data_IF_362214523933
#
_entry.id   IF_362214523933
#
_cell.length_a   1.000
_cell.length_b   1.000
_cell.length_c   1.000
_cell.angle_alpha   90.00
_cell.angle_beta   90.00
_cell.angle_gamma   90.00
#
_symmetry.space_group_name_H-M   'P 1'
#
loop_
_entity.id
_entity.type
_entity.pdbx_description
1 polymer ?
#
# COMPACT_ATOMS: atom_id res chain seq x y z
N UNK A 1 -21.73 -16.09 -10.64
CA UNK A 1 -20.70 -17.28 -11.03
C UNK A 1 -21.33 -17.97 -11.94
N UNK A 2 -22.85 -19.02 -10.99
CA UNK A 2 -23.48 -20.08 -10.89
C UNK A 2 -24.16 -19.99 -12.08
N UNK A 3 -24.68 -18.92 -12.53
CA UNK A 3 -25.29 -18.68 -14.24
C UNK A 3 -24.50 -19.01 -15.28
N UNK A 4 -23.39 -19.57 -15.34
CA UNK A 4 -22.33 -20.03 -15.88
C UNK A 4 -22.50 -21.70 -16.22
N UNK A 5 -22.88 -22.22 -14.96
CA UNK A 5 -22.35 -23.42 -14.82
C UNK A 5 -23.32 -24.44 -15.75
N UNK A 6 -24.87 -23.97 -16.60
CA UNK A 6 -25.65 -24.75 -17.37
C UNK A 6 -25.84 -23.56 -18.39
N UNK A 7 -25.16 -23.01 -18.47
CA UNK A 7 -25.65 -21.98 -19.75
C UNK A 7 -26.08 -20.58 -19.55
N UNK A 8 -25.87 -19.67 -20.31
CA UNK A 8 -26.76 -18.46 -20.35
C UNK A 8 -27.70 -18.13 -21.53
N UNK A 9 -28.57 -17.64 -20.90
CA UNK A 9 -29.29 -16.85 -21.44
C UNK A 9 -29.16 -15.68 -22.66
N UNK A 10 -29.60 -15.17 -23.46
CA UNK A 10 -28.88 -13.92 -24.28
C UNK A 10 -29.67 -12.99 -23.40
N UNK A 11 -30.60 -12.83 -22.48
CA UNK A 11 -31.02 -11.56 -21.90
C UNK A 11 -30.05 -11.54 -20.41
N UNK A 12 -29.99 -12.92 -20.30
CA UNK A 12 -28.89 -12.48 -18.78
C UNK A 12 -27.53 -12.23 -19.06
N UNK A 13 -27.48 -12.82 -20.61
CA UNK A 13 -25.95 -11.89 -21.11
C UNK A 13 -25.59 -10.46 -21.12
N UNK A 14 -26.97 -10.21 -21.79
CA UNK A 14 -27.28 -8.58 -21.95
C UNK A 14 -27.40 -8.12 -20.76
N UNK A 15 -27.97 -8.29 -19.73
CA UNK A 15 -27.97 -7.58 -18.36
C UNK A 15 -26.51 -7.35 -17.96
N UNK A 16 -25.67 -8.65 -17.44
CA UNK A 16 -24.42 -8.76 -17.08
C UNK A 16 -23.52 -7.98 -17.71
N UNK A 17 -23.69 -7.91 -19.08
CA UNK A 17 -22.13 -6.89 -19.84
C UNK A 17 -22.94 -5.68 -19.91
N UNK A 18 -24.14 -5.14 -19.63
CA UNK A 18 -24.66 -4.05 -19.45
C UNK A 18 -24.56 -2.82 -18.19
N UNK A 19 -24.09 -4.21 -17.35
CA UNK A 19 -24.34 -3.90 -15.92
C UNK A 19 -23.24 -2.70 -15.73
N UNK A 20 -23.20 -1.65 -15.01
CA UNK A 20 -22.13 -0.49 -14.64
C UNK A 20 -21.29 -0.76 -13.82
N UNK A 21 -21.54 -1.99 -12.95
CA UNK A 21 -20.77 -2.67 -11.86
C UNK A 21 -20.00 -3.13 -12.15
N UNK A 22 -19.88 -3.55 -13.62
CA UNK A 22 -18.88 -4.07 -14.64
C UNK A 22 -18.54 -5.77 -13.62
N UNK A 23 -19.71 -7.01 -13.53
CA UNK A 23 -19.17 -7.92 -12.67
C UNK A 23 -17.93 -9.27 -13.65
N UNK A 24 -17.86 -8.88 -14.90
CA UNK A 24 -17.16 -9.68 -16.01
C UNK A 24 -15.93 -9.16 -15.35
N UNK A 25 -15.35 -8.08 -14.95
CA UNK A 25 -14.28 -7.37 -14.23
C UNK A 25 -13.55 -8.08 -13.37
N UNK A 26 -12.59 -8.74 -13.23
CA UNK A 26 -11.70 -9.57 -11.95
C UNK A 26 -11.16 -8.21 -11.48
N UNK A 27 -11.75 -7.53 -10.41
CA UNK A 27 -11.42 -6.30 -9.62
C UNK A 27 -10.07 -6.27 -8.97
N UNK A 28 -10.29 -7.61 -8.32
CA UNK A 28 -8.88 -7.86 -7.07
C UNK A 28 -7.39 -8.02 -8.47
N UNK A 29 -7.65 -8.13 -9.71
CA UNK A 29 -6.31 -8.61 -10.75
C UNK A 29 -6.49 -7.75 -11.78
N UNK A 30 -7.28 -7.15 -12.19
CA UNK A 30 -7.56 -5.76 -13.25
C UNK A 30 -7.83 -4.70 -12.93
N UNK A 31 -8.62 -4.52 -11.46
CA UNK A 31 -8.84 -3.21 -11.29
C UNK A 31 -7.64 -2.42 -10.51
N UNK A 32 -7.55 -1.05 -11.55
CA UNK A 32 -6.38 -0.04 -11.11
C UNK A 32 -6.61 1.02 -10.45
N UNK A 33 -6.70 1.64 -8.93
CA UNK A 33 -6.49 2.27 -8.37
C UNK A 33 -5.69 2.99 -7.97
N UNK A 34 -5.87 4.29 -7.27
CA UNK A 34 -5.06 4.77 -5.98
C UNK A 34 -4.48 4.40 -5.19
N UNK A 35 -3.74 3.89 -4.57
CA UNK A 35 -3.88 3.05 -3.34
C UNK A 35 -3.67 4.54 -1.94
N UNK A 36 -3.95 5.63 -2.54
CA UNK A 36 -3.65 6.51 -1.46
C UNK A 36 -2.91 6.18 0.20
N UNK A 37 -3.41 6.74 0.74
CA UNK A 37 -2.26 6.48 2.40
C UNK A 37 -1.87 5.36 2.80
N UNK A 38 -2.60 4.21 2.09
CA UNK A 38 -2.22 2.54 2.18
C UNK A 38 -1.03 2.81 1.79
N UNK A 39 -0.26 3.26 1.15
CA UNK A 39 1.38 3.03 0.71
C UNK A 39 2.26 3.69 1.58
N UNK A 40 1.39 4.43 2.52
CA UNK A 40 2.51 5.42 3.76
C UNK A 40 3.29 4.20 4.75
N UNK A 41 3.17 3.08 4.49
CA UNK A 41 3.64 2.10 5.44
C UNK A 41 5.24 1.74 4.42
N UNK A 42 5.24 1.58 3.00
CA UNK A 42 6.51 1.41 2.23
C UNK A 42 6.89 2.75 2.15
N UNK A 43 6.58 3.73 2.40
CA UNK A 43 7.32 5.34 1.98
C UNK A 43 8.21 5.39 3.76
N UNK A 44 7.70 5.04 4.36
CA UNK A 44 8.61 5.36 5.82
C UNK A 44 9.74 4.06 5.97
N UNK A 45 9.48 2.76 5.23
CA UNK A 45 10.19 1.66 5.05
C UNK A 45 11.37 2.14 4.70
N UNK A 46 11.01 2.73 3.18
CA UNK A 46 12.15 2.68 2.00
C UNK A 46 12.90 3.92 2.47
N UNK A 47 12.31 4.93 3.70
CA UNK A 47 13.17 6.41 3.98
C UNK A 47 14.01 5.61 5.11
N UNK A 48 13.89 4.78 5.75
CA UNK A 48 14.31 4.17 6.85
C UNK A 48 15.74 2.94 6.47
N UNK A 49 15.46 2.27 5.56
CA UNK A 49 16.35 1.56 4.90
C UNK A 49 17.70 2.18 4.40
N UNK A 50 16.84 3.67 3.45
CA UNK A 50 17.73 4.43 2.98
C UNK A 50 18.77 5.34 4.09
N UNK A 51 18.39 5.26 5.54
CA UNK A 51 18.88 6.26 6.44
C UNK A 51 18.66 7.82 5.82
N UNK A 52 17.30 8.15 5.95
CA UNK A 52 16.81 9.07 5.20
C UNK A 52 16.55 10.04 6.45
N UNK A 53 15.34 9.17 7.22
CA UNK A 53 15.12 9.33 8.70
C UNK A 53 15.53 8.28 9.85
N UNK A 54 15.22 8.72 10.83
CA UNK A 54 15.41 8.17 11.94
C UNK A 54 13.90 7.61 12.78
N UNK A 55 14.07 7.37 13.65
CA UNK A 55 12.80 7.67 14.40
C UNK A 55 12.85 8.63 15.19
N UNK A 56 14.01 9.61 15.42
CA UNK A 56 13.23 11.35 15.85
C UNK A 56 13.30 11.57 15.15
N UNK A 57 13.41 11.54 13.48
CA UNK A 57 13.18 12.80 12.32
C UNK A 57 11.64 13.28 13.10
N UNK A 58 11.82 14.84 12.95
CA UNK A 58 10.15 15.39 13.44
C UNK A 58 9.67 16.15 12.11
N UNK A 59 8.23 16.19 11.96
CA UNK A 59 7.85 17.17 10.89
C UNK A 59 6.98 18.12 11.80
N UNK A 60 6.97 19.52 10.89
CA UNK A 60 6.15 19.84 11.60
C UNK A 60 4.92 20.53 10.73
N UNK A 61 3.31 20.05 10.91
CA UNK A 61 2.50 20.28 10.25
C UNK A 61 1.57 21.09 10.56
N UNK A 62 1.31 22.01 9.44
CA UNK A 62 0.18 23.00 10.09
C UNK A 62 -0.61 23.34 9.04
N UNK A 63 -1.21 21.91 8.40
CA UNK A 63 -2.25 21.49 7.87
C UNK A 63 -2.07 21.50 5.81
N UNK A 64 -0.75 22.50 6.02
CA UNK A 64 -0.35 22.79 4.49
C UNK A 64 1.47 22.46 4.53
N UNK A 65 1.48 22.43 3.08
CA UNK A 65 3.33 22.33 2.65
C UNK A 65 3.26 23.47 1.69
N UNK A 66 4.01 24.16 1.54
CA UNK A 66 3.98 25.17 0.03
C UNK A 66 5.43 24.30 -0.47
N UNK A 67 5.38 24.62 -2.03
CA UNK A 67 6.37 24.10 -2.57
C UNK A 67 6.71 24.93 -4.17
N UNK A 68 7.45 25.97 -4.52
CA UNK A 68 7.46 26.05 -5.71
C UNK A 68 6.49 26.91 -5.87
N UNK A 69 5.44 27.79 -5.11
CA UNK A 69 4.26 28.29 -5.46
C UNK A 69 3.33 27.15 -5.43
N UNK A 70 3.08 26.23 -5.23
CA UNK A 70 1.93 25.06 -5.02
C UNK A 70 1.68 24.68 -3.25
N UNK A 71 0.63 24.90 -3.60
CA UNK A 71 0.56 24.38 -1.57
C UNK A 71 -0.17 22.66 -2.24
N UNK A 72 0.09 21.87 -0.76
CA UNK A 72 0.10 20.68 -0.50
C UNK A 72 -0.86 20.60 0.49
N UNK A 73 -1.94 20.20 0.72
CA UNK A 73 -2.89 20.14 1.79
C UNK A 73 -2.50 18.87 2.92
N UNK A 74 -2.53 18.79 4.15
CA UNK A 74 -2.76 18.38 4.88
C UNK A 74 -4.46 17.91 5.14
N UNK A 75 -5.04 16.32 5.53
CA UNK A 75 -6.23 16.12 5.32
C UNK A 75 -6.91 16.92 7.09
N UNK A 76 -6.08 16.74 7.80
CA UNK A 76 -6.21 17.72 8.70
C UNK A 76 -5.75 19.30 9.19
N UNK A 77 -6.51 20.11 8.65
CA UNK A 77 -6.47 21.51 8.05
C UNK A 77 -5.97 22.50 9.22
N UNK A 78 -5.95 22.31 10.82
CA UNK A 78 -5.54 22.85 11.68
C UNK A 78 -4.10 22.28 11.66
N UNK A 79 -3.67 21.06 10.89
CA UNK A 79 -2.46 20.36 11.52
C UNK A 79 -2.32 19.88 12.39
N UNK A 80 -1.42 18.58 12.65
CA UNK A 80 -0.84 18.16 13.87
C UNK A 80 0.14 18.31 14.36
N UNK A 81 0.63 19.53 14.47
CA UNK A 81 2.11 19.93 15.36
C UNK A 81 2.92 19.31 14.90
N UNK A 82 3.98 19.09 16.07
CA UNK A 82 5.12 18.16 15.88
C UNK A 82 4.47 16.43 15.88
N UNK A 83 5.26 16.20 14.54
CA UNK A 83 4.54 14.70 14.23
C UNK A 83 6.19 13.88 14.17
N UNK A 84 6.37 12.58 14.81
CA UNK A 84 7.03 11.65 14.57
C UNK A 84 6.87 10.93 14.02
N UNK A 85 7.44 9.83 13.23
CA UNK A 85 7.12 8.33 12.17
C UNK A 85 6.31 7.88 12.77
N UNK A 86 6.25 7.48 14.10
CA UNK A 86 4.82 7.09 14.74
C UNK A 86 3.73 7.85 14.71
N UNK A 87 3.78 8.77 14.97
CA UNK A 87 2.52 9.58 15.09
C UNK A 87 2.01 10.27 13.75
N UNK A 88 2.92 10.13 12.66
CA UNK A 88 2.16 10.91 11.59
C UNK A 88 1.40 9.30 10.93
N UNK A 89 2.25 8.22 10.99
CA UNK A 89 1.43 7.14 10.63
C UNK A 89 0.53 6.69 11.16
N UNK A 90 0.10 6.89 12.73
CA UNK A 90 -0.68 6.70 13.71
C UNK A 90 -1.94 7.45 12.90
N UNK A 91 -2.13 8.90 13.10
CA UNK A 91 -2.62 10.37 12.56
C UNK A 91 -2.69 10.21 10.85
N UNK A 92 -1.86 9.72 9.89
CA UNK A 92 -1.72 9.71 8.84
C UNK A 92 -1.55 11.08 8.24
N UNK A 93 -0.33 11.54 8.97
CA UNK A 93 -0.14 13.23 8.48
C UNK A 93 0.52 13.14 7.26
N UNK A 94 -0.32 13.78 6.00
CA UNK A 94 0.51 14.49 4.39
C UNK A 94 1.47 15.00 4.64
N UNK A 95 1.74 16.15 5.60
CA UNK A 95 2.79 16.98 5.61
C UNK A 95 3.97 16.14 6.15
N UNK A 96 4.30 15.11 7.40
CA UNK A 96 5.00 14.34 7.28
C UNK A 96 5.07 13.73 6.27
N UNK A 97 4.42 12.85 5.59
CA UNK A 97 4.94 12.24 4.54
C UNK A 97 5.57 12.83 3.19
N UNK A 98 4.86 14.08 2.74
CA UNK A 98 5.37 14.85 1.98
C UNK A 98 6.90 15.16 1.74
N UNK A 99 6.89 15.70 3.13
CA UNK A 99 8.80 15.84 3.25
C UNK A 99 9.45 14.61 3.58
N UNK A 100 8.65 13.03 3.36
CA UNK A 100 9.82 12.21 3.38
C UNK A 100 10.32 11.91 2.36
N UNK A 101 8.73 12.17 1.61
CA UNK A 101 9.00 11.70 0.32
C UNK A 101 10.17 13.10 -0.68
N UNK A 102 9.80 13.10 -0.50
CA UNK A 102 10.88 14.92 -0.32
C UNK A 102 12.21 14.58 -0.24
N UNK A 103 12.91 14.49 1.15
CA UNK A 103 13.66 13.68 0.81
C UNK A 103 14.54 12.45 0.61
N UNK A 104 13.20 10.95 0.27
CA UNK A 104 13.83 9.83 -0.39
C UNK A 104 14.22 10.06 -1.41
N UNK A 105 13.05 11.04 -2.67
CA UNK A 105 13.24 10.37 -3.54
C UNK A 105 12.30 9.61 -4.41
N UNK A 106 11.76 9.95 -5.64
CA UNK A 106 10.71 8.61 -6.46
C UNK A 106 11.24 7.76 -6.66
N UNK A 107 12.21 7.87 -7.28
CA UNK A 107 13.34 6.69 -8.06
C UNK A 107 13.69 6.03 -7.03
N UNK A 108 14.01 5.93 -5.58
CA UNK A 108 14.39 5.43 -4.23
C UNK A 108 13.03 4.19 -3.30
N UNK A 109 12.05 5.13 -3.64
CA UNK A 109 11.04 4.83 -3.80
C UNK A 109 10.15 3.40 -4.35
N UNK A 110 10.34 4.02 -5.71
CA UNK A 110 10.33 2.98 -6.76
C UNK A 110 11.09 1.33 -6.84
N UNK A 111 11.85 1.99 -6.04
CA UNK A 111 13.23 0.90 -6.04
C UNK A 111 12.07 -0.16 -4.44
N UNK A 112 12.09 0.00 -3.82
CA UNK A 112 11.42 -0.23 -2.40
C UNK A 112 10.16 -0.83 -2.64
N UNK A 113 9.15 -0.32 -3.28
CA UNK A 113 7.67 -0.31 -4.11
C UNK A 113 7.68 -1.96 -4.69
N UNK A 114 8.81 -1.69 -6.00
CA UNK A 114 8.53 -2.92 -6.56
C UNK A 114 9.42 -4.42 -5.63
N UNK A 115 9.91 -4.16 -4.63
CA UNK A 115 10.00 -5.25 -3.60
C UNK A 115 8.77 -5.90 -3.13
N UNK A 116 7.75 -4.96 -3.01
CA UNK A 116 6.68 -5.30 -2.43
C UNK A 116 5.52 -5.80 -3.59
N UNK A 117 6.61 -5.73 -4.85
CA UNK A 117 5.17 -6.25 -6.32
C UNK A 117 4.51 -5.07 -6.47
N UNK A 118 4.69 -3.66 -6.16
CA UNK A 118 4.37 -2.81 -6.92
C UNK A 118 4.13 -2.75 -8.19
N UNK A 119 3.47 -2.30 -9.29
CA UNK A 119 4.03 -1.98 -10.75
C UNK A 119 4.23 -3.46 -11.10
N UNK A 120 4.18 -4.69 -10.82
CA UNK A 120 4.31 -5.82 -11.66
C UNK A 120 3.35 -6.79 -11.47
N UNK A 121 3.14 -8.02 -12.34
CA UNK A 121 2.35 -8.74 -12.55
C UNK A 121 3.19 -10.07 -10.76
N UNK A 122 2.14 -10.35 -10.17
CA UNK A 122 2.01 -11.19 -8.73
C UNK A 122 2.01 -12.32 -8.86
N UNK A 123 1.18 -12.77 -10.00
CA UNK A 123 0.81 -14.32 -10.06
C UNK A 123 1.34 -14.64 -11.55
N UNK A 124 2.31 -14.01 -11.66
CA UNK A 124 3.11 -14.59 -13.09
C UNK A 124 2.59 -14.81 -14.51
N UNK A 125 2.66 -16.12 -14.93
CA UNK A 125 1.78 -16.04 -16.21
C UNK A 125 0.26 -17.00 -15.63
N UNK A 126 -0.16 -17.12 -14.54
CA UNK A 126 -1.44 -17.81 -14.65
C UNK A 126 -2.60 -17.14 -14.86
N UNK A 127 -2.11 -15.97 -15.27
CA UNK A 127 -3.55 -15.05 -15.84
C UNK A 127 -3.21 -13.88 -16.48
N UNK A 128 -3.68 -13.88 -17.37
CA UNK A 128 -3.26 -13.06 -18.83
C UNK A 128 -4.14 -11.76 -18.16
N UNK A 129 -5.21 -11.59 -17.85
CA UNK A 129 -5.73 -10.62 -17.07
C UNK A 129 -5.48 -9.57 -15.91
N UNK A 130 -4.10 -9.96 -15.53
CA UNK A 130 -3.35 -9.61 -14.21
C UNK A 130 -3.12 -8.13 -14.79
N UNK A 131 -3.24 -6.95 -14.04
CA UNK A 131 -2.64 -6.04 -14.53
C UNK A 131 -1.42 -5.64 -13.95
N UNK A 132 -0.07 -5.20 -13.92
CA UNK A 132 0.86 -4.70 -13.42
C UNK A 132 0.76 -3.77 -12.79
N UNK A 133 -0.25 -2.58 -12.72
CA UNK A 133 -0.27 -1.49 -12.27
C UNK A 133 0.50 -0.54 -12.17
N UNK A 134 1.23 0.81 -12.07
CA UNK A 134 2.19 1.48 -12.29
C UNK A 134 2.77 1.72 -10.60
N UNK A 135 3.78 1.93 -10.34
CA UNK A 135 4.82 2.93 -9.61
C UNK A 135 5.97 3.40 -10.11
N UNK A 136 5.19 5.13 -10.12
CA UNK A 136 6.57 5.64 -11.45
C UNK A 136 7.68 6.06 -11.20
N UNK A 137 8.65 5.71 -11.50
CA UNK A 137 9.69 6.87 -11.39
C UNK A 137 10.35 7.65 -12.36
N UNK A 138 11.61 8.41 -12.21
CA UNK A 138 12.07 9.43 -13.47
C UNK A 138 11.99 8.62 -14.27
N UNK A 139 12.22 7.97 -14.90
CA UNK A 139 13.07 6.82 -16.02
C UNK A 139 11.73 7.10 -16.70
N UNK A 140 10.60 6.27 -16.03
CA UNK A 140 9.48 6.00 -16.69
C UNK A 140 8.72 7.58 -17.23
N UNK A 141 8.13 8.27 -16.82
CA UNK A 141 7.62 9.26 -17.02
C UNK A 141 8.61 10.67 -18.30
N UNK A 142 9.88 9.77 -17.83
CA UNK A 142 10.79 10.48 -19.57
C UNK A 142 10.23 9.35 -20.38
N UNK A 143 10.31 8.51 -20.53
CA UNK A 143 10.01 7.43 -21.83
C UNK A 143 8.27 7.15 -22.22
N UNK A 144 7.46 7.21 -20.75
CA UNK A 144 6.36 7.23 -21.25
C UNK A 144 5.52 8.80 -21.42
N UNK A 145 6.16 9.30 -21.25
CA UNK A 145 5.54 10.82 -21.48
C UNK A 145 5.95 12.19 -22.37
N UNK A 146 7.81 11.37 -21.81
CA UNK A 146 8.68 12.55 -22.78
C UNK A 146 8.76 13.76 -22.43
N UNK A 147 8.35 14.04 -20.68
CA UNK A 147 8.96 14.99 -19.81
C UNK A 147 9.86 14.49 -18.61
N UNK A 148 10.38 15.92 -18.28
CA UNK A 148 10.57 15.73 -16.74
C UNK A 148 10.44 15.39 -15.43
N UNK A 149 11.05 14.76 -14.47
CA UNK A 149 10.22 14.32 -13.36
C UNK A 149 10.08 16.20 -12.45
N UNK A 150 9.14 16.17 -11.77
CA UNK A 150 9.09 17.29 -10.82
C UNK A 150 8.72 16.96 -9.57
N UNK A 151 9.15 18.09 -8.69
CA UNK A 151 8.95 17.45 -7.28
C UNK A 151 7.98 17.54 -6.62
N UNK A 152 6.90 18.19 -7.23
CA UNK A 152 5.75 17.96 -6.80
C UNK A 152 4.91 16.72 -7.06
N UNK A 153 5.22 16.27 -7.72
CA UNK A 153 4.84 14.56 -8.46
C UNK A 153 5.22 13.53 -7.14
N UNK A 154 6.79 14.00 -6.97
CA UNK A 154 7.35 13.25 -5.43
C UNK A 154 6.15 13.23 -4.40
N UNK A 155 6.07 14.37 -3.92
CA UNK A 155 5.08 14.56 -2.89
C UNK A 155 3.67 13.82 -2.67
N UNK A 156 2.98 13.94 -4.08
CA UNK A 156 1.76 13.02 -3.99
C UNK A 156 1.51 11.94 -4.69
N UNK A 157 3.29 11.33 -4.99
CA UNK A 157 3.54 10.26 -4.81
C UNK A 157 4.08 9.47 -3.45
N UNK A 158 4.18 10.38 -2.41
CA UNK A 158 4.67 9.88 -1.14
C UNK A 158 3.03 9.64 -0.34
N UNK A 159 2.22 9.77 -0.94
CA UNK A 159 0.92 9.79 -0.06
C UNK A 159 0.01 8.94 -1.46
N UNK A 160 0.54 8.33 -1.57
CA UNK A 160 -0.28 7.39 -2.91
C UNK A 160 -1.27 7.61 -3.99
N UNK A 161 -0.90 8.98 -4.40
CA UNK A 161 -1.49 9.68 -5.17
C UNK A 161 -0.55 10.18 -6.90
N UNK A 162 -1.13 10.55 -7.33
CA UNK A 162 -0.93 10.85 -8.50
C UNK A 162 -1.08 10.20 -9.79
N UNK A 163 0.28 9.38 -10.43
CA UNK A 163 0.55 8.14 -11.25
C UNK A 163 0.52 6.89 -10.89
N UNK A 164 0.29 6.42 -9.37
CA UNK A 164 0.27 5.17 -8.71
C UNK A 164 -0.75 4.82 -9.14
N UNK A 165 -0.69 3.52 -10.13
CA UNK A 165 -2.29 2.63 -9.93
C UNK A 165 -1.58 1.41 -9.16
N UNK A 166 -2.34 0.84 -8.50
CA UNK A 166 -2.04 -0.62 -7.49
C UNK A 166 -3.29 -1.12 -8.08
N UNK A 167 -3.42 -2.54 -8.23
CA UNK A 167 -4.53 -4.25 -7.81
C UNK A 167 -4.92 -3.93 -6.37
N UNK A 168 -6.17 -4.45 -5.71
CA UNK A 168 -6.18 -5.37 -4.72
C UNK A 168 -5.19 -5.79 -4.39
N UNK A 169 -5.00 -7.18 -5.14
CA UNK A 169 -4.27 -8.12 -5.00
C UNK A 169 -2.85 -7.37 -4.72
N UNK A 170 -2.40 -6.68 -5.23
CA UNK A 170 -0.73 -5.98 -4.84
C UNK A 170 -0.83 -5.37 -3.52
N UNK A 171 -1.53 -4.88 -3.74
CA UNK A 171 -1.70 -4.75 -1.84
C UNK A 171 -2.15 -5.23 -0.88
N UNK A 172 -2.78 -6.40 -1.39
CA UNK A 172 -3.34 -7.25 -0.60
C UNK A 172 -1.41 -8.04 0.12
N UNK A 173 -1.02 -8.11 -0.64
CA UNK A 173 0.38 -9.09 -1.23
C UNK A 173 1.28 -7.98 0.22
N UNK A 174 1.73 -6.39 -0.46
CA UNK A 174 2.34 -5.75 0.38
C UNK A 174 2.11 -6.06 1.59
N UNK A 175 0.79 -5.69 2.53
CA UNK A 175 0.58 -5.90 3.77
C UNK A 175 0.67 -7.26 4.60
N UNK A 176 0.56 -8.25 3.40
CA UNK A 176 1.13 -9.35 4.05
C UNK A 176 2.23 -9.59 4.20
N UNK A 177 3.27 -9.27 3.42
CA UNK A 177 4.79 -8.76 3.71
C UNK A 177 5.27 -8.07 4.52
N UNK A 178 4.34 -6.80 4.79
CA UNK A 178 4.73 -5.96 6.00
C UNK A 178 4.49 -7.02 7.67
N UNK A 179 3.20 -7.59 7.27
CA UNK A 179 2.86 -8.31 8.49
C UNK A 179 3.65 -9.45 8.85
N UNK A 180 4.09 -10.31 7.71
CA UNK A 180 5.06 -11.33 8.32
C UNK A 180 6.58 -11.07 8.51
N UNK A 181 6.61 -9.62 8.92
CA UNK A 181 7.94 -8.95 9.09
C UNK A 181 9.27 -8.61 7.78
N UNK A 182 8.54 -8.97 6.60
CA UNK A 182 9.40 -8.30 5.75
C UNK A 182 9.94 -9.57 5.07
N UNK A 183 9.25 -10.84 4.94
CA UNK A 183 9.64 -11.25 3.92
C UNK A 183 8.87 -11.90 2.61
N UNK A 184 9.26 -12.20 1.86
CA UNK A 184 8.25 -12.44 0.51
C UNK A 184 7.39 -13.39 0.54
N UNK A 185 6.38 -12.89 -0.25
CA UNK A 185 5.17 -13.46 -0.59
C UNK A 185 5.27 -13.73 -1.86
N UNK A 186 4.83 -15.18 -2.16
CA UNK A 186 4.14 -15.44 -3.71
C UNK A 186 2.65 -15.95 -3.46
N UNK A 187 2.01 -14.87 -3.87
CA UNK A 187 0.54 -15.36 -3.98
C UNK A 187 0.29 -17.17 -4.72
N UNK A 188 -0.69 -17.86 -4.05
CA UNK A 188 -1.34 -19.08 -4.91
C UNK A 188 -2.55 -18.92 -4.62
N UNK A 189 -3.28 -19.56 -5.48
CA UNK A 189 -4.13 -19.56 -5.92
C UNK A 189 -4.68 -21.40 -5.88
N UNK A 190 -4.05 -21.88 -6.47
CA UNK A 190 -4.59 -23.60 -5.72
C UNK A 190 -3.58 -23.69 -4.34
N UNK A 191 -4.65 -24.52 -3.74
CA UNK A 191 -4.00 -24.99 -2.99
C UNK A 191 -3.77 -26.12 -2.80
N UNK A 192 -2.49 -27.21 -2.33
CA UNK A 192 -2.38 -28.40 -2.10
C UNK A 192 -3.44 -28.78 -1.45
N UNK A 193 -3.55 -30.22 -1.96
CA UNK A 193 -4.64 -31.31 -1.21
C UNK A 193 -4.42 -31.52 0.14
N UNK A 194 -3.15 -30.90 0.86
CA UNK A 194 -3.45 -31.02 2.56
C UNK A 194 -3.20 -30.03 2.73
N UNK A 195 -4.67 -29.44 3.34
CA UNK A 195 -4.56 -28.09 3.97
C UNK A 195 -4.19 -28.13 5.30
N UNK A 196 -2.88 -27.25 5.20
CA UNK A 196 -2.36 -27.09 6.67
C UNK A 196 -3.03 -26.91 8.00
N UNK A 197 -2.97 -27.36 9.30
CA UNK A 197 -4.04 -27.44 10.26
C UNK A 197 -3.54 -25.69 10.55
N UNK A 198 -4.66 -25.33 11.22
CA UNK A 198 -4.72 -23.68 12.22
C UNK A 198 -3.05 -24.17 12.93
N UNK A 199 -3.30 -24.88 13.78
CA UNK A 199 -1.59 -25.11 14.62
C UNK A 199 -0.47 -25.28 14.28
N UNK A 200 -0.51 -25.49 12.90
CA UNK A 200 0.90 -26.14 11.55
C UNK A 200 0.78 -24.37 10.75
N UNK A 201 -0.04 -24.20 10.92
CA UNK A 201 -0.19 -22.47 10.41
C UNK A 201 0.31 -21.67 11.48
N UNK A 202 -0.20 -21.37 12.45
CA UNK A 202 0.13 -20.89 13.67
C UNK A 202 1.63 -21.19 14.13
N UNK A 203 2.28 -22.49 14.57
CA UNK A 203 3.48 -22.71 14.71
C UNK A 203 4.20 -22.02 13.45
N UNK A 204 3.92 -22.34 12.29
CA UNK A 204 4.91 -21.90 11.20
C UNK A 204 5.03 -20.12 11.14
N UNK A 205 3.59 -19.35 11.48
CA UNK A 205 3.72 -17.83 11.85
C UNK A 205 4.64 -17.61 13.24
N UNK A 206 4.90 -18.42 14.20
CA UNK A 206 5.57 -17.93 15.31
C UNK A 206 7.12 -17.96 14.79
N UNK A 207 7.64 -19.72 14.33
CA UNK A 207 8.72 -19.90 13.99
C UNK A 207 9.00 -18.80 12.26
N UNK A 208 8.68 -18.36 11.73
CA UNK A 208 8.29 -16.78 10.35
C UNK A 208 8.57 -18.17 9.59
N UNK A 209 8.15 -19.37 9.75
CA UNK A 209 8.35 -20.18 8.41
C UNK A 209 6.52 -20.10 7.73
N UNK A 210 6.69 -19.45 6.96
CA UNK A 210 5.15 -19.53 6.01
C UNK A 210 5.06 -20.47 4.61
N UNK A 211 4.81 -21.76 4.63
CA UNK A 211 4.01 -22.16 3.77
C UNK A 211 5.03 -22.21 2.39
N UNK A 212 5.96 -23.47 2.06
CA UNK A 212 5.82 -24.31 1.02
C UNK A 212 6.98 -25.17 1.50
N UNK A 213 7.08 -26.40 0.56
CA UNK A 213 7.31 -27.60 0.37
C UNK A 213 8.72 -27.37 -0.93
N UNK A 214 7.84 -26.64 -1.28
CA UNK A 214 9.07 -25.89 -3.03
C UNK A 214 9.77 -24.60 -2.59
N UNK A 215 9.69 -23.86 -1.48
CA UNK A 215 9.88 -22.51 -1.00
C UNK A 215 11.31 -22.61 -0.17
N UNK A 216 11.79 -23.54 -0.12
CA UNK A 216 13.04 -23.18 0.83
C UNK A 216 13.88 -21.81 -0.14
N UNK A 217 13.89 -21.55 -1.12
CA UNK A 217 14.34 -20.31 -1.93
C UNK A 217 13.78 -18.97 -1.38
N UNK A 218 12.46 -19.34 -1.20
CA UNK A 218 11.64 -18.15 -0.90
C UNK A 218 12.17 -17.21 0.48
N UNK A 219 12.05 -19.05 1.66
CA UNK A 219 11.77 -18.74 3.30
C UNK A 219 13.22 -17.62 3.73
N UNK A 220 13.92 -17.62 2.63
CA UNK A 220 15.37 -16.66 3.14
C UNK A 220 15.11 -15.32 2.60
N UNK A 221 14.11 -15.07 1.04
CA UNK A 221 14.18 -13.57 0.87
C UNK A 221 13.72 -12.78 1.56
N UNK A 222 14.23 -11.87 2.76
CA UNK A 222 14.19 -10.52 3.74
C UNK A 222 14.11 -9.76 2.35
N UNK A 223 12.86 -9.02 2.29
CA UNK A 223 13.12 -8.11 1.91
C UNK A 223 13.90 -6.86 1.91
N UNK A 224 14.39 -6.58 3.28
CA UNK A 224 14.56 -5.41 3.49
C UNK A 224 16.20 -6.17 4.51
N UNK A 225 17.38 -5.16 4.68
CA UNK A 225 18.63 -5.73 5.47
C UNK A 225 18.19 -5.56 6.94
N UNK A 226 17.04 -4.41 7.31
CA UNK A 226 17.46 -4.10 8.47
C UNK A 226 15.75 -4.07 9.15
N UNK A 227 15.58 -5.64 9.82
CA UNK A 227 14.48 -6.15 10.31
C UNK A 227 13.76 -5.16 11.23
N UNK A 228 14.51 -4.34 12.29
CA UNK A 228 14.08 -3.70 13.26
C UNK A 228 13.42 -2.35 12.33
N UNK A 229 13.40 -2.10 11.24
CA UNK A 229 12.77 -1.14 10.67
C UNK A 229 11.14 -1.78 9.99
N UNK A 230 11.17 -2.73 9.55
CA UNK A 230 9.42 -3.29 9.64
C UNK A 230 8.82 -3.04 11.02
N UNK A 231 9.58 -3.75 12.32
CA UNK A 231 9.20 -3.41 13.61
C UNK A 231 8.63 -2.24 13.44
N UNK A 232 8.91 -1.17 13.51
CA UNK A 232 8.73 0.40 14.02
C UNK A 232 7.54 0.71 12.93
N UNK A 233 7.70 -0.21 11.76
CA UNK A 233 6.23 0.48 10.78
C UNK A 233 4.96 -0.57 11.35
N UNK A 234 5.34 -1.59 11.96
CA UNK A 234 4.19 -2.20 12.13
C UNK A 234 3.26 -1.99 13.47
N UNK A 235 4.76 -1.22 14.60
CA UNK A 235 4.50 -0.78 15.89
C UNK A 235 3.59 0.24 15.51
N UNK A 236 3.97 1.19 14.29
CA UNK A 236 2.80 2.31 13.95
C UNK A 236 1.79 2.24 13.46
N UNK A 237 1.89 1.20 12.63
CA UNK A 237 0.48 0.94 12.16
C UNK A 237 -0.32 -0.01 13.29
N UNK A 238 -0.34 -0.31 14.27
CA UNK A 238 -0.53 -0.75 15.62
C UNK A 238 -1.53 0.15 16.02
N UNK A 239 -0.47 1.09 16.37
CA UNK A 239 -0.81 2.61 16.78
C UNK A 239 -2.03 3.24 16.33
N UNK A 240 -1.95 3.07 14.94
CA UNK A 240 -3.55 3.73 14.01
C UNK A 240 -4.47 3.09 14.65
N UNK A 241 -4.94 1.39 14.91
CA UNK A 241 -5.54 1.18 15.49
C UNK A 241 -6.23 1.61 16.93
N UNK A 242 -5.13 0.93 17.81
CA UNK A 242 -5.35 0.92 18.98
C UNK A 242 -4.98 1.91 19.98
N UNK A 243 -4.31 3.05 19.77
CA UNK A 243 -4.68 4.27 20.64
C UNK A 243 -4.80 5.46 20.16
N UNK A 244 -5.34 6.35 21.05
CA UNK A 244 -6.21 7.53 20.50
C UNK A 244 -5.58 8.12 19.67
N UNK A 245 -6.50 8.92 18.75
CA UNK A 245 -5.70 9.82 17.95
C UNK A 245 -5.46 9.01 16.38
N UNK A 246 -5.58 7.70 16.66
CA UNK A 246 -5.00 7.08 15.41
C UNK A 246 -6.44 6.69 14.66
N UNK A 247 -6.06 7.31 13.29
CA UNK A 247 -7.11 7.34 11.89
C UNK A 247 -8.19 5.87 12.05
N UNK A 248 -7.76 4.62 12.64
CA UNK A 248 -8.40 3.62 12.32
C UNK A 248 -8.99 3.29 14.20
N UNK A 249 -9.19 4.00 15.20
CA UNK A 249 -9.24 3.63 16.17
C UNK A 249 -10.43 3.38 16.68
N UNK A 250 -11.52 3.82 16.08
CA UNK A 250 -12.98 3.43 16.01
C UNK A 250 -13.42 1.99 15.59
N UNK A 251 -12.67 1.58 14.91
CA UNK A 251 -12.39 0.41 14.81
C UNK A 251 -11.86 -1.05 15.43
N UNK A 252 -11.33 -0.39 16.18
CA UNK A 252 -10.56 -1.36 17.40
C UNK A 252 -11.06 -2.43 17.65
N UNK A 253 -10.51 -3.60 18.39
CA UNK A 253 -11.20 -4.91 18.95
C UNK A 253 -10.88 -4.48 20.66
N UNK A 254 -11.05 -4.66 21.46
CA UNK A 254 -11.14 -4.29 22.79
C UNK A 254 -10.32 -5.34 23.72
N UNK A 255 -10.33 -7.33 23.12
CA UNK A 255 -10.13 -7.94 23.32
C UNK A 255 -8.60 -7.90 22.55
N UNK A 256 -7.48 -8.18 23.70
CA UNK A 256 -6.06 -7.52 23.39
C UNK A 256 -5.95 -9.19 22.31
N UNK A 257 -6.51 -10.28 22.80
CA UNK A 257 -6.36 -11.81 21.31
C UNK A 257 -6.55 -11.41 20.24
N UNK A 258 -7.07 -10.26 19.89
CA UNK A 258 -7.63 -9.59 17.96
C UNK A 258 -7.53 -8.77 17.84
N UNK A 259 -6.90 -8.01 18.39
CA UNK A 259 -5.81 -6.49 18.39
C UNK A 259 -5.25 -6.86 16.88
N UNK A 260 -5.88 -5.93 16.12
CA UNK A 260 -4.59 -6.01 14.90
C UNK A 260 -3.98 -4.59 14.52
N UNK A 261 -3.08 -4.47 13.58
CA UNK A 261 -2.70 -3.06 12.86
C UNK A 261 -3.23 -2.82 11.68
N UNK A 262 -3.34 -1.25 11.20
CA UNK A 262 -3.93 -1.05 10.05
C UNK A 262 -3.43 0.17 9.59
N UNK A 263 -3.72 0.58 8.47
CA UNK A 263 -3.60 1.80 7.74
C UNK A 263 -4.72 1.89 7.09
N UNK A 264 -5.30 3.18 7.16
CA UNK A 264 -6.57 4.19 6.87
C UNK A 264 -5.95 4.20 5.56
N UNK A 265 -6.93 4.40 4.02
CA UNK A 265 -6.32 4.82 2.68
C UNK A 265 -7.91 5.74 2.46
N UNK A 266 -7.31 6.56 2.12
CA UNK A 266 -8.40 7.95 1.14
C UNK A 266 -7.68 8.16 0.01
N UNK A 267 -8.35 8.01 -1.50
CA UNK A 267 -7.63 7.76 -2.59
C UNK A 267 -8.57 9.08 -3.52
N UNK A 268 -8.03 10.57 -3.32
CA UNK A 268 -8.73 11.26 -4.50
C UNK A 268 -9.06 11.15 -6.27
N UNK A 269 -10.57 10.64 -5.68
CA UNK A 269 -10.44 9.91 -7.41
C UNK A 269 -10.76 11.84 -8.56
N UNK A 270 -11.50 12.65 -8.30
CA UNK A 270 -11.43 13.69 -8.77
C UNK A 270 -10.55 15.18 -8.28
N UNK A 271 -9.94 16.12 -8.85
CA UNK A 271 -9.24 17.36 -9.09
C UNK A 271 -10.28 18.16 -7.89
N UNK A 272 -10.22 18.64 -6.68
CA UNK A 272 -10.94 19.23 -5.96
C UNK A 272 -10.52 20.76 -6.12
N UNK A 273 -11.49 21.54 -6.74
CA UNK A 273 -11.09 23.18 -7.01
C UNK A 273 -11.30 24.10 -5.80
N UNK A 274 -10.52 25.18 -5.76
CA UNK A 274 -10.32 25.84 -4.40
C UNK A 274 -11.64 26.56 -4.08
N UNK A 275 -12.68 27.10 -4.54
CA UNK A 275 -14.06 26.84 -4.74
C UNK A 275 -14.97 25.77 -3.89
N UNK A 276 -14.51 24.20 -4.17
CA UNK A 276 -14.81 23.05 -3.62
C UNK A 276 -14.24 22.73 -1.96
N UNK A 277 -13.05 23.61 -1.13
CA UNK A 277 -12.44 23.68 -0.48
C UNK A 277 -13.36 25.00 0.21
N UNK A 278 -13.40 25.79 -0.05
CA UNK A 278 -14.33 26.76 1.16
C UNK A 278 -15.57 26.56 0.83
#
# INVERSE_FOLDING_TARGET
>A
PNLFLFGISQDEWQLIRNNPLKPLINKTLSGLYSPGSTIKPIVALSALENNVIDTKFKVKCTGKTELYGQTFHCWKEKGHGWVSLKNAMKQSCDTYFYEVARLLGVDRLNITAEKFGLGKKVLGEYFDNEKKGLFPNTKWKKNSLGKGWVLGETLITGIGQGYIQSTPLQLCMMTAQIANGGFAVKPKIIVDSNPISYEDAKQSMESGLLFDNDSEELLDKKLFKNQRNIKIVQEAMFASTNERFGTSYKSRIDDPKYQFAGKTGTAQVKRISKRERE
#
